data_IF_445048268767
#
_entry.id   IF_445048268767
#
_cell.length_a   1.000
_cell.length_b   1.000
_cell.length_c   1.000
_cell.angle_alpha   90.00
_cell.angle_beta   90.00
_cell.angle_gamma   90.00
#
_symmetry.space_group_name_H-M   'P 1'
#
loop_
_entity.id
_entity.type
_entity.pdbx_description
1 polymer ?
#
# COMPACT_ATOMS: atom_id res chain seq x y z
N UNK A 1 66.49 4.41 24.07
CA UNK A 1 66.00 4.43 22.80
C UNK A 1 67.15 4.45 21.77
N UNK A 2 67.91 5.18 22.13
CA UNK A 2 69.77 4.76 21.56
C UNK A 2 70.06 3.12 21.42
N UNK A 3 70.17 2.65 22.52
CA UNK A 3 70.66 1.22 22.75
C UNK A 3 69.92 -0.25 21.73
N UNK A 4 68.48 0.00 21.20
CA UNK A 4 68.22 -1.08 20.12
C UNK A 4 68.50 -1.12 18.86
N UNK A 5 68.82 0.50 18.55
CA UNK A 5 69.66 0.43 17.37
C UNK A 5 70.84 0.42 17.16
N UNK A 6 72.03 0.02 18.21
CA UNK A 6 72.97 -0.21 18.30
C UNK A 6 73.15 -1.86 18.45
N UNK A 7 72.26 -2.32 18.84
CA UNK A 7 72.18 -3.94 19.08
C UNK A 7 71.63 -4.52 17.65
N UNK A 8 70.98 -3.82 16.86
CA UNK A 8 70.62 -4.42 15.64
C UNK A 8 71.97 -4.15 14.54
N UNK A 9 72.76 -3.06 15.08
CA UNK A 9 73.60 -2.71 13.78
C UNK A 9 74.81 -3.52 14.24
N UNK A 10 75.01 -3.80 15.63
CA UNK A 10 75.98 -4.97 15.82
C UNK A 10 75.71 -6.52 15.43
N UNK A 11 74.17 -6.36 14.95
CA UNK A 11 74.28 -7.76 14.72
C UNK A 11 74.01 -8.26 12.87
N UNK A 12 73.99 -6.64 12.19
CA UNK A 12 74.00 -7.24 11.20
C UNK A 12 75.12 -7.22 10.59
N UNK A 13 76.50 -6.63 11.25
CA UNK A 13 77.94 -5.98 11.09
C UNK A 13 78.48 -7.78 11.25
N UNK A 14 78.03 -8.80 12.16
CA UNK A 14 78.59 -9.89 12.50
C UNK A 14 78.48 -11.27 12.16
N UNK A 15 77.60 -11.65 10.54
CA UNK A 15 77.39 -12.29 10.19
C UNK A 15 76.37 -12.49 8.97
N UNK A 16 76.85 -13.09 8.01
CA UNK A 16 76.03 -12.55 6.45
C UNK A 16 74.60 -13.69 6.52
N UNK A 17 74.71 -14.51 7.49
CA UNK A 17 73.43 -15.24 7.48
C UNK A 17 72.25 -14.70 9.19
N UNK A 18 72.69 -14.02 9.46
CA UNK A 18 71.99 -13.68 10.54
C UNK A 18 70.39 -12.47 9.93
N UNK A 19 71.32 -11.88 9.47
CA UNK A 19 70.45 -10.61 8.38
C UNK A 19 69.45 -11.14 7.44
N UNK A 20 69.98 -12.13 7.06
CA UNK A 20 68.92 -13.07 6.15
C UNK A 20 67.51 -13.61 6.94
N UNK A 21 68.14 -14.29 8.42
CA UNK A 21 67.13 -14.92 9.58
C UNK A 21 66.34 -13.01 9.64
N UNK A 22 66.95 -12.56 10.34
CA UNK A 22 66.06 -11.68 10.97
C UNK A 22 65.20 -10.55 9.49
N UNK A 23 65.62 -10.65 8.10
CA UNK A 23 64.78 -10.10 7.03
C UNK A 23 63.61 -10.92 6.19
N UNK A 24 64.00 -12.58 6.80
CA UNK A 24 63.01 -13.42 6.13
C UNK A 24 62.01 -13.42 7.52
N UNK A 25 62.18 -13.57 8.76
CA UNK A 25 61.66 -13.30 9.86
C UNK A 25 60.21 -12.22 9.89
N UNK A 26 61.02 -11.05 9.76
CA UNK A 26 60.14 -9.86 9.18
C UNK A 26 59.11 -9.85 8.20
N UNK A 27 59.80 -10.25 6.88
CA UNK A 27 58.60 -10.64 5.67
C UNK A 27 57.46 -11.84 6.27
N UNK A 28 57.86 -12.30 6.61
CA UNK A 28 57.07 -13.24 7.48
C UNK A 28 55.63 -13.13 8.49
N UNK A 29 56.36 -11.90 9.80
CA UNK A 29 55.51 -11.64 10.03
C UNK A 29 54.75 -10.85 9.69
N UNK A 30 55.23 -10.00 8.83
CA UNK A 30 54.65 -8.81 7.88
C UNK A 30 53.47 -9.68 6.83
N UNK A 31 53.45 -10.71 6.34
CA UNK A 31 53.05 -11.30 5.43
C UNK A 31 51.69 -12.24 6.34
N UNK A 32 51.83 -12.46 7.57
CA UNK A 32 51.03 -12.90 8.65
C UNK A 32 50.19 -11.50 8.83
N UNK A 33 50.16 -10.26 9.42
CA UNK A 33 49.71 -8.95 9.57
C UNK A 33 48.85 -8.84 8.31
N UNK A 34 49.46 -8.41 7.22
CA UNK A 34 48.64 -8.46 5.74
C UNK A 34 47.62 -9.47 5.77
N UNK A 35 48.18 -10.21 5.92
CA UNK A 35 46.87 -11.58 5.62
C UNK A 35 45.84 -11.59 6.67
N UNK A 36 45.83 -11.03 7.37
CA UNK A 36 44.69 -11.19 8.68
C UNK A 36 44.39 -9.94 9.01
N UNK A 37 44.81 -8.97 8.31
CA UNK A 37 44.46 -7.45 7.41
C UNK A 37 43.20 -7.68 6.51
N UNK A 38 43.83 -8.20 5.73
CA UNK A 38 43.08 -8.85 4.57
C UNK A 38 42.23 -9.28 4.52
N UNK A 39 42.11 -10.25 5.35
CA UNK A 39 40.90 -11.80 6.10
C UNK A 39 40.15 -11.19 6.84
N UNK A 40 40.02 -9.60 8.18
CA UNK A 40 39.81 -9.30 8.65
C UNK A 40 38.92 -8.30 7.92
N UNK A 41 39.30 -7.41 6.61
CA UNK A 41 38.47 -6.25 5.63
C UNK A 41 37.50 -7.17 5.01
N UNK A 42 38.05 -8.23 4.54
CA UNK A 42 36.99 -9.07 3.63
C UNK A 42 35.89 -9.87 4.42
N UNK A 43 36.11 -9.86 5.78
CA UNK A 43 35.04 -10.26 6.51
C UNK A 43 34.05 -9.39 7.05
N UNK A 44 34.35 -8.27 6.88
CA UNK A 44 33.87 -6.83 7.16
C UNK A 44 32.83 -6.77 6.31
N UNK A 45 33.25 -6.58 5.10
CA UNK A 45 33.16 -6.58 3.79
C UNK A 45 32.13 -7.61 3.66
N UNK A 46 32.34 -8.60 3.56
CA UNK A 46 31.34 -9.65 3.45
C UNK A 46 29.56 -9.93 4.82
N UNK A 47 30.33 -9.50 6.04
CA UNK A 47 29.40 -9.42 6.95
C UNK A 47 28.20 -7.73 6.92
N UNK A 48 29.37 -6.63 5.54
CA UNK A 48 28.32 -5.54 5.33
C UNK A 48 27.07 -6.22 4.43
N UNK A 49 27.62 -6.77 3.55
CA UNK A 49 26.96 -7.21 2.13
C UNK A 49 25.88 -8.08 3.07
N UNK A 50 25.93 -9.20 3.60
CA UNK A 50 24.70 -10.11 4.37
C UNK A 50 24.12 -9.35 5.12
N UNK A 51 24.09 -8.33 5.70
CA UNK A 51 23.87 -7.35 6.66
C UNK A 51 22.21 -7.11 5.89
N UNK A 52 22.84 -6.34 4.49
CA UNK A 52 22.25 -4.88 3.44
C UNK A 52 21.38 -6.76 2.86
N UNK A 53 21.96 -7.28 2.15
CA UNK A 53 21.33 -8.44 2.01
C UNK A 53 19.73 -9.06 2.76
N UNK A 54 20.21 -8.80 3.80
CA UNK A 54 19.02 -9.36 5.19
C UNK A 54 17.83 -8.39 5.35
N UNK A 55 18.50 -6.64 4.97
CA UNK A 55 18.05 -5.64 4.84
C UNK A 55 16.57 -5.86 3.94
N UNK A 56 17.02 -5.74 2.65
CA UNK A 56 16.63 -5.61 1.59
C UNK A 56 15.71 -7.12 1.46
N UNK A 57 15.86 -8.17 1.80
CA UNK A 57 14.69 -8.88 2.46
C UNK A 57 13.76 -8.83 2.61
N UNK A 58 14.04 -8.14 4.25
CA UNK A 58 12.90 -7.63 5.35
C UNK A 58 12.36 -7.02 4.40
N UNK A 59 12.71 -5.77 3.71
CA UNK A 59 11.87 -4.58 2.99
C UNK A 59 11.00 -4.94 1.94
N UNK A 60 11.87 -6.13 1.14
CA UNK A 60 10.78 -6.65 0.11
C UNK A 60 9.84 -7.74 0.63
N UNK A 61 9.84 -8.68 1.58
CA UNK A 61 9.16 -9.14 2.39
C UNK A 61 7.67 -8.55 2.76
N UNK A 62 8.15 -6.83 3.43
CA UNK A 62 7.48 -6.15 4.21
C UNK A 62 6.41 -5.91 3.23
N UNK A 63 7.10 -5.15 1.82
CA UNK A 63 6.63 -4.67 0.91
C UNK A 63 5.59 -5.48 0.21
N UNK A 64 5.92 -6.53 0.32
CA UNK A 64 4.95 -7.55 -0.60
C UNK A 64 3.76 -8.07 0.16
N UNK A 65 3.65 -8.00 1.60
CA UNK A 65 2.63 -8.29 2.49
C UNK A 65 2.04 -6.67 2.42
N UNK A 66 2.27 -5.68 2.72
CA UNK A 66 1.65 -4.63 2.24
C UNK A 66 0.91 -4.49 1.01
N UNK A 67 1.79 -4.61 0.05
CA UNK A 67 0.85 -4.88 -1.36
C UNK A 67 -0.21 -5.85 -0.93
N UNK A 68 0.13 -6.92 -0.91
CA UNK A 68 -1.55 -7.89 -0.53
C UNK A 68 -2.44 -7.24 0.11
N UNK A 69 -2.44 -6.34 1.26
CA UNK A 69 -3.25 -6.17 2.30
C UNK A 69 -3.78 -5.09 1.57
N UNK A 70 -3.49 -4.30 0.82
CA UNK A 70 -3.58 -3.03 -0.35
C UNK A 70 -4.88 -3.19 -1.34
N UNK A 71 -4.16 -4.78 -2.03
CA UNK A 71 -5.06 -5.34 -2.93
C UNK A 71 -6.16 -6.08 -2.36
N UNK A 72 -6.53 -6.76 -1.09
CA UNK A 72 -7.60 -7.39 -0.51
C UNK A 72 -8.61 -5.99 0.16
N UNK A 73 -8.00 -4.74 1.00
CA UNK A 73 -8.80 -3.74 0.48
C UNK A 73 -9.60 -3.22 -0.66
N UNK A 74 -8.85 -3.12 -1.41
CA UNK A 74 -9.34 -2.30 -2.70
C UNK A 74 -10.09 -3.50 -3.46
N UNK A 75 -9.85 -4.79 -2.87
CA UNK A 75 -11.04 -5.51 -3.68
C UNK A 75 -12.12 -6.10 -2.73
N UNK A 76 -12.23 -5.67 -1.44
CA UNK A 76 -13.62 -5.66 -0.88
C UNK A 76 -14.05 -4.54 -0.85
N UNK A 77 -13.70 -2.97 -0.92
CA UNK A 77 -14.26 -2.00 -1.64
C UNK A 77 -14.71 -2.09 -2.59
N UNK A 78 -14.26 -2.19 -3.75
CA UNK A 78 -14.95 -2.61 -4.85
C UNK A 78 -15.92 -3.55 -4.86
N UNK A 79 -15.76 -4.72 -4.29
CA UNK A 79 -17.48 -5.96 -4.15
C UNK A 79 -18.36 -4.92 -3.79
N UNK A 80 -17.84 -4.21 -2.71
CA UNK A 80 -19.27 -3.50 -1.65
C UNK A 80 -20.07 -2.68 -2.70
N UNK A 81 -19.08 -1.64 -3.11
CA UNK A 81 -19.50 -0.51 -4.08
C UNK A 81 -20.52 -1.55 -5.02
N UNK A 82 -19.76 -2.33 -5.82
CA UNK A 82 -20.72 -2.86 -6.88
C UNK A 82 -22.10 -3.49 -6.55
N UNK A 83 -21.66 -4.20 -5.31
CA UNK A 83 -23.01 -4.21 -4.45
C UNK A 83 -23.97 -3.54 -4.24
N UNK A 84 -23.43 -2.39 -3.78
CA UNK A 84 -24.24 -1.25 -3.34
C UNK A 84 -25.00 -0.55 -4.59
N UNK A 85 -24.56 -0.50 -5.66
CA UNK A 85 -24.45 -0.40 -7.62
C UNK A 85 -26.11 -0.94 -7.58
N UNK A 86 -25.83 -2.29 -7.53
CA UNK A 86 -26.73 -3.23 -8.08
C UNK A 86 -27.70 -2.87 -7.00
N UNK A 87 -28.04 -3.01 -6.50
CA UNK A 87 -29.18 -2.49 -5.04
C UNK A 87 -29.71 -1.21 -5.50
N UNK A 88 -28.92 -0.30 -5.87
CA UNK A 88 -29.55 1.07 -6.16
C UNK A 88 -30.17 0.92 -7.54
N UNK A 89 -29.72 0.08 -8.78
CA UNK A 89 -30.35 -0.13 -9.99
C UNK A 89 -31.72 -1.00 -9.96
N UNK A 90 -31.80 -2.40 -8.60
CA UNK A 90 -33.17 -2.47 -8.15
C UNK A 90 -34.27 -1.40 -8.01
N UNK A 91 -33.85 -0.41 -6.60
CA UNK A 91 -34.56 0.10 -6.40
C UNK A 91 -34.85 1.45 -7.51
N UNK A 92 -33.97 1.63 -8.72
CA UNK A 92 -34.52 2.41 -9.77
C UNK A 92 -35.61 2.17 -10.51
N UNK A 93 -35.42 0.16 -10.78
CA UNK A 93 -36.53 -0.33 -11.19
C UNK A 93 -37.64 -0.93 -10.79
N UNK A 94 -37.66 -0.86 -9.08
CA UNK A 94 -38.94 -0.67 -8.80
C UNK A 94 -38.71 -0.19 -7.27
N UNK A 95 -39.35 1.16 -7.39
CA UNK A 95 -39.30 1.52 -6.38
C UNK A 95 -40.00 1.59 -5.41
N UNK A 96 -39.57 0.53 -4.33
CA UNK A 96 -40.42 0.17 -3.26
C UNK A 96 -39.58 -0.08 -1.62
N UNK A 97 -40.31 0.10 -0.54
CA UNK A 97 -40.01 -0.25 0.55
C UNK A 97 -39.04 -1.07 0.55
N UNK A 98 -38.99 -2.47 0.26
CA UNK A 98 -38.46 -3.08 0.13
C UNK A 98 -36.73 -3.46 -0.22
N UNK A 99 -37.17 -2.97 -1.21
CA UNK A 99 -36.14 -2.63 -1.94
C UNK A 99 -35.04 -1.14 -1.55
N UNK A 100 -35.88 -0.35 -0.86
CA UNK A 100 -34.94 1.17 -0.12
C UNK A 100 -34.50 0.04 0.97
N UNK A 101 -35.06 -0.69 1.72
CA UNK A 101 -34.21 -0.99 3.03
C UNK A 101 -32.99 -1.60 2.10
N UNK A 102 -32.92 -2.90 1.44
CA UNK A 102 -31.81 -3.23 1.19
C UNK A 102 -30.95 -2.66 0.42
N UNK A 103 -31.30 -1.71 0.09
CA UNK A 103 -30.16 -0.17 -0.54
C UNK A 103 -30.16 0.19 0.32
N UNK A 104 -30.68 0.63 1.39
CA UNK A 104 -29.99 1.62 2.30
C UNK A 104 -29.07 0.53 3.52
N UNK A 105 -29.08 -0.41 3.51
CA UNK A 105 -28.53 -1.52 4.68
C UNK A 105 -27.32 -1.81 3.98
N UNK A 106 -27.25 -1.86 2.65
CA UNK A 106 -25.85 -2.35 1.70
C UNK A 106 -24.56 -0.63 1.60
N UNK A 107 -25.78 0.35 1.80
CA UNK A 107 -25.30 1.52 2.10
C UNK A 107 -24.78 2.03 3.12
N UNK A 108 -24.89 1.56 4.12
CA UNK A 108 -24.19 1.79 5.44
C UNK A 108 -22.80 0.64 5.37
N UNK A 109 -23.30 -0.67 5.19
CA UNK A 109 -22.24 -1.28 4.82
C UNK A 109 -21.11 -0.60 4.03
N UNK A 110 -20.94 -0.32 2.61
CA UNK A 110 -20.24 0.54 1.91
C UNK A 110 -19.31 1.43 2.59
N UNK A 111 -20.42 2.37 2.91
CA UNK A 111 -19.96 3.47 4.13
C UNK A 111 -18.63 3.11 5.39
N UNK A 112 -19.07 1.74 5.76
CA UNK A 112 -18.07 1.41 6.83
C UNK A 112 -16.56 0.18 6.32
N UNK A 113 -17.11 -0.20 5.25
CA UNK A 113 -15.77 -0.40 4.05
C UNK A 113 -14.52 0.06 3.90
N UNK A 114 -15.64 1.42 3.38
CA UNK A 114 -14.47 2.70 3.30
C UNK A 114 -13.70 3.14 4.18
N UNK A 115 -14.52 2.95 5.48
CA UNK A 115 -13.78 3.93 7.03
C UNK A 115 -12.67 2.55 7.17
N UNK A 116 -13.12 1.30 7.30
CA UNK A 116 -12.21 0.32 7.52
C UNK A 116 -10.77 -0.05 6.41
N UNK A 117 -11.12 0.52 5.41
CA UNK A 117 -10.06 0.49 4.28
C UNK A 117 -9.00 1.95 4.66
N UNK A 118 -9.30 2.92 5.03
CA UNK A 118 -9.30 4.37 5.11
C UNK A 118 -7.70 4.41 5.41
N UNK A 119 -7.20 3.29 6.06
CA UNK A 119 -5.12 3.24 5.87
C UNK A 119 -4.62 2.49 5.16
N UNK A 120 -5.44 1.51 4.54
CA UNK A 120 -4.92 0.89 2.91
C UNK A 120 -5.07 1.65 1.50
N UNK A 121 -5.51 2.60 1.97
CA UNK A 121 -5.96 3.29 0.30
C UNK A 121 -5.53 4.66 -0.35
N UNK A 122 -5.19 5.14 -0.67
CA UNK A 122 -4.66 6.74 -0.74
C UNK A 122 -6.01 7.83 -0.52
N UNK A 123 -5.20 8.79 0.20
CA UNK A 123 -6.41 10.02 0.43
C UNK A 123 -7.53 10.54 -0.99
N UNK A 124 -6.72 10.69 -1.42
CA UNK A 124 -7.46 11.15 -3.48
C UNK A 124 -8.84 10.17 -3.26
N UNK A 125 -8.43 8.49 -3.60
CA UNK A 125 -9.30 8.09 -3.39
C UNK A 125 -10.51 7.61 -2.63
N UNK A 126 -9.90 8.28 -1.00
CA UNK A 126 -10.86 8.45 -0.24
C UNK A 126 -11.85 9.20 -0.08
N UNK A 127 -11.34 10.43 -0.56
CA UNK A 127 -12.22 10.89 -0.98
C UNK A 127 -13.29 11.28 -1.68
N UNK A 128 -12.42 10.26 -2.76
CA UNK A 128 -13.48 10.03 -4.10
C UNK A 128 -15.11 9.27 -3.44
N UNK A 129 -14.12 7.85 -2.81
CA UNK A 129 -15.14 7.25 -2.21
C UNK A 129 -16.53 7.68 -1.12
N UNK A 130 -16.05 8.81 -0.81
CA UNK A 130 -16.94 9.58 -0.05
C UNK A 130 -17.56 10.20 -0.38
N UNK A 131 -17.34 10.73 -1.77
CA UNK A 131 -18.50 11.31 -2.46
C UNK A 131 -18.97 10.64 -3.38
N UNK A 132 -18.74 9.31 -3.51
CA UNK A 132 -19.69 8.35 -3.95
C UNK A 132 -20.94 7.95 -2.87
N UNK A 133 -20.51 7.30 -1.79
CA UNK A 133 -21.74 7.26 -0.78
C UNK A 133 -22.07 9.26 -0.51
N UNK A 134 -21.74 10.04 -0.73
CA UNK A 134 -22.64 11.28 -0.56
C UNK A 134 -23.63 11.45 -1.63
N UNK A 135 -23.27 10.86 -3.15
CA UNK A 135 -24.07 10.95 -4.01
C UNK A 135 -25.66 9.77 -4.07
N UNK A 136 -24.70 8.47 -3.18
CA UNK A 136 -25.83 7.60 -3.42
C UNK A 136 -26.87 8.08 -2.09
N UNK A 137 -26.24 8.52 -1.21
CA UNK A 137 -27.41 9.33 -0.02
C UNK A 137 -28.39 10.24 -0.21
N UNK A 138 -28.07 10.95 -1.21
CA UNK A 138 -29.18 11.98 -1.85
C UNK A 138 -30.07 11.14 -2.44
N UNK A 139 -29.75 9.79 -3.68
CA UNK A 139 -29.86 9.31 -4.20
C UNK A 139 -31.39 8.34 -3.40
N UNK A 140 -30.87 7.96 -1.86
CA UNK A 140 -31.51 6.89 -1.08
C UNK A 140 -32.60 8.11 -0.56
N UNK A 141 -32.51 9.18 -0.11
CA UNK A 141 -33.66 10.75 0.10
C UNK A 141 -34.36 11.19 -0.82
N UNK A 142 -34.02 10.99 -2.05
CA UNK A 142 -34.92 11.07 -3.19
C UNK A 142 -36.19 10.08 -3.50
N UNK A 143 -35.21 8.54 -3.38
CA UNK A 143 -36.02 7.48 -3.57
C UNK A 143 -37.02 7.14 -2.56
N UNK A 144 -36.57 7.47 -0.86
CA UNK A 144 -37.19 7.65 0.17
C UNK A 144 -38.54 8.40 -0.06
N UNK A 145 -38.44 9.74 -0.45
CA UNK A 145 -39.34 10.88 -0.93
C UNK A 145 -40.26 10.47 -1.95
N UNK A 146 -39.75 10.25 -2.64
CA UNK A 146 -40.97 9.39 -4.32
C UNK A 146 -41.71 8.61 -3.85
N UNK A 147 -41.17 7.33 -3.34
CA UNK A 147 -41.90 6.29 -2.53
C UNK A 147 -43.26 6.87 -1.87
N UNK A 148 -42.96 7.70 -0.59
CA UNK A 148 -43.60 8.29 0.38
C UNK A 148 -44.68 8.76 -0.43
N UNK A 149 -44.19 10.01 -1.37
CA UNK A 149 -45.41 10.46 -2.11
C UNK A 149 -46.64 10.19 -2.80
N UNK A 150 -45.87 8.92 -3.59
CA UNK A 150 -46.57 7.71 -3.96
C UNK A 150 -47.56 7.14 -3.60
N UNK A 151 -47.20 6.43 -1.91
CA UNK A 151 -48.55 5.98 -1.11
C UNK A 151 -49.11 6.78 -0.67
N UNK A 152 -49.43 7.89 -1.00
CA UNK A 152 -50.86 9.09 -0.48
C UNK A 152 -51.90 9.00 -1.67
N UNK A 153 -53.31 9.25 -1.34
CA UNK A 153 -54.03 8.66 -2.05
C UNK A 153 -54.39 9.43 -2.94
N UNK A 154 -53.89 10.42 -3.06
CA UNK A 154 -54.27 12.05 -3.59
C UNK A 154 -52.94 12.30 -4.20
N UNK A 155 -51.96 11.89 -5.07
CA UNK A 155 -50.72 12.34 -5.51
C UNK A 155 -50.97 13.04 -6.97
N UNK A 156 -50.08 14.09 -7.22
CA UNK A 156 -49.85 14.57 -8.74
C UNK A 156 -48.73 14.29 -9.49
N UNK A 157 -49.34 13.71 -10.60
CA UNK A 157 -48.21 12.97 -11.56
C UNK A 157 -47.15 14.03 -12.18
N UNK A 158 -47.52 15.03 -12.37
CA UNK A 158 -46.70 16.23 -13.07
C UNK A 158 -45.30 16.30 -11.88
N UNK A 159 -45.86 16.38 -9.98
CA UNK A 159 -44.59 16.37 -9.02
C UNK A 159 -44.17 15.00 -8.87
N UNK A 160 -44.79 13.91 -9.73
CA UNK A 160 -43.86 12.38 -9.69
C UNK A 160 -43.33 12.25 -10.95
N UNK A 161 -43.05 12.97 -11.87
CA UNK A 161 -42.46 13.15 -12.83
C UNK A 161 -41.38 14.01 -12.63
N UNK A 162 -41.24 15.00 -11.97
CA UNK A 162 -40.04 15.85 -11.55
C UNK A 162 -39.29 15.38 -10.70
N UNK A 163 -39.97 14.54 -9.72
CA UNK A 163 -39.09 13.73 -8.71
C UNK A 163 -38.08 12.67 -9.39
N UNK A 164 -38.70 12.07 -10.27
CA UNK A 164 -38.00 10.71 -11.20
C UNK A 164 -36.97 11.59 -12.06
N UNK A 165 -36.68 12.72 -12.65
CA UNK A 165 -35.77 13.40 -13.13
C UNK A 165 -34.55 13.87 -11.98
N UNK A 166 -35.07 14.50 -11.27
CA UNK A 166 -34.18 14.54 -10.01
C UNK A 166 -33.25 13.17 -9.78
N UNK A 167 -34.12 11.83 -9.43
CA UNK A 167 -34.01 10.74 -9.04
C UNK A 167 -32.47 10.23 -10.19
N UNK A 168 -33.55 10.79 -11.33
CA UNK A 168 -32.72 10.26 -12.90
C UNK A 168 -30.90 11.21 -12.92
N UNK A 169 -30.95 12.35 -12.28
CA UNK A 169 -29.59 12.79 -12.32
C UNK A 169 -28.80 12.34 -10.98
N UNK A 170 -29.11 12.19 -9.93
CA UNK A 170 -28.46 11.28 -8.86
C UNK A 170 -27.86 10.06 -9.36
N UNK A 171 -28.57 9.30 -10.13
CA UNK A 171 -28.54 7.99 -10.33
C UNK A 171 -27.60 7.83 -11.46
N UNK A 172 -27.57 9.45 -12.57
CA UNK A 172 -26.19 9.12 -13.57
C UNK A 172 -24.88 9.91 -12.58
N UNK A 173 -24.99 10.66 -11.81
CA UNK A 173 -23.66 11.19 -10.79
C UNK A 173 -23.14 9.69 -10.06
N UNK A 174 -23.68 9.11 -9.38
CA UNK A 174 -22.71 7.77 -8.78
C UNK A 174 -22.27 7.12 -10.08
N UNK A 175 -23.69 6.58 -11.04
CA UNK A 175 -22.83 5.83 -11.82
C UNK A 175 -21.49 6.30 -12.67
N UNK A 176 -21.27 7.95 -13.31
CA UNK A 176 -20.18 8.61 -13.32
C UNK A 176 -18.91 7.83 -12.60
N UNK A 177 -18.82 8.19 -11.28
CA UNK A 177 -18.35 8.19 -10.11
C UNK A 177 -17.58 6.70 -10.08
N UNK A 178 -18.44 5.93 -10.23
CA UNK A 178 -18.31 4.27 -10.02
C UNK A 178 -17.21 4.05 -11.18
N UNK A 179 -17.61 4.49 -12.28
CA UNK A 179 -16.85 4.15 -13.97
C UNK A 179 -15.51 4.57 -13.32
N UNK A 180 -15.42 5.99 -13.26
CA UNK A 180 -13.88 6.87 -12.74
C UNK A 180 -13.45 5.57 -11.68
N UNK A 181 -13.64 5.34 -10.84
CA UNK A 181 -13.45 4.64 -9.32
C UNK A 181 -12.77 3.39 -9.75
N UNK A 182 -13.78 2.76 -10.95
CA UNK A 182 -13.15 1.24 -11.14
C UNK A 182 -12.01 0.65 -11.90
N UNK A 183 -11.57 2.41 -13.02
CA UNK A 183 -10.45 2.48 -13.91
C UNK A 183 -9.40 2.73 -12.71
N UNK A 184 -9.70 3.89 -11.75
CA UNK A 184 -8.15 3.82 -10.90
C UNK A 184 -8.04 2.50 -10.07
N UNK A 185 -8.98 1.88 -9.25
CA UNK A 185 -8.93 0.38 -8.57
C UNK A 185 -8.20 -0.34 -9.11
N UNK A 186 -8.79 -0.21 -10.95
CA UNK A 186 -7.89 -1.40 -11.91
C UNK A 186 -6.04 -0.88 -12.25
N UNK A 187 -5.98 0.16 -12.02
CA UNK A 187 -4.63 0.68 -12.25
C UNK A 187 -3.34 0.46 -10.92
N UNK A 188 -4.31 0.44 -10.08
CA UNK A 188 -3.80 0.31 -8.52
C UNK A 188 -3.43 -1.02 -8.69
N UNK A 189 -4.67 -1.99 -8.50
CA UNK A 189 -4.29 -3.17 -9.06
C UNK A 189 -3.38 -3.87 -9.96
N UNK A 190 -3.27 -3.56 -11.17
CA UNK A 190 -2.56 -4.07 -12.36
C UNK A 190 -0.72 -3.73 -12.53
N UNK A 191 -0.53 -3.14 -11.00
CA UNK A 191 0.49 -2.57 -11.46
C UNK A 191 1.52 -1.49 -12.55
N UNK A 192 2.19 -0.31 -11.81
CA UNK A 192 2.63 -0.23 -13.00
C UNK A 192 3.98 -0.65 -13.66
#
# INVERSE_FOLDING_TARGET
MENIYEILLTILLSAGGVGAIILSFSRYIAQIFIKRYEEELKAKFQNEINHYQSQLEIIKQTSLKYNDKQFEHYSLLWASLYDLKVLADSLWSIANSVNLEKFSKQLSITRTEIERSSLFIEDSHYDELINIIHSFSEYQIGKSSLIKYRSNQSFDEFQVGQMIDQNANHKSNYEILIRTIKADLKRQMGGN
#
